data_IF_627487070052
#
_entry.id   IF_627487070052
#
_cell.length_a   1.000
_cell.length_b   1.000
_cell.length_c   1.000
_cell.angle_alpha   90.00
_cell.angle_beta   90.00
_cell.angle_gamma   90.00
#
_symmetry.space_group_name_H-M   'P 1'
#
loop_
_entity.id
_entity.type
_entity.pdbx_description
1 polymer ?
#
# COMPACT_ATOMS: atom_id res chain seq x y z
N UNK A 1 9.72 8.57 -7.05
CA UNK A 1 8.92 9.96 -7.23
C UNK A 1 8.65 10.55 -6.63
N UNK A 2 8.57 10.12 -5.48
CA UNK A 2 8.03 10.20 -3.61
C UNK A 2 9.35 11.03 -2.50
N UNK A 3 10.64 10.12 -2.86
CA UNK A 3 11.72 11.07 -2.41
C UNK A 3 11.85 12.07 -2.73
N UNK A 4 11.88 12.58 -3.73
CA UNK A 4 12.13 13.80 -4.33
C UNK A 4 11.09 14.87 -3.83
N UNK A 5 9.90 14.88 -3.58
CA UNK A 5 8.74 15.83 -3.12
C UNK A 5 8.99 15.90 -1.27
N UNK A 6 9.27 14.82 -0.53
CA UNK A 6 9.68 15.27 0.93
C UNK A 6 10.66 15.62 1.55
N UNK A 7 11.91 15.72 0.16
CA UNK A 7 13.21 15.99 0.35
C UNK A 7 13.03 17.90 -0.02
N UNK A 8 12.28 18.08 -1.01
CA UNK A 8 11.66 19.63 -1.71
C UNK A 8 11.27 20.23 -0.34
N UNK A 9 10.28 19.87 -0.14
CA UNK A 9 8.78 19.91 1.68
C UNK A 9 9.89 20.50 2.54
N UNK A 10 11.06 19.36 3.36
CA UNK A 10 11.75 19.33 4.02
C UNK A 10 12.63 20.80 3.60
N UNK A 11 13.77 20.92 2.68
CA UNK A 11 14.11 21.97 1.92
C UNK A 11 13.06 23.49 2.21
N UNK A 12 12.40 23.05 2.03
CA UNK A 12 11.38 24.77 2.30
C UNK A 12 10.89 24.87 3.73
N UNK A 13 10.85 24.33 4.48
CA UNK A 13 10.52 23.84 5.41
C UNK A 13 11.76 24.80 6.92
N UNK A 14 13.14 24.41 6.43
CA UNK A 14 14.31 24.91 6.91
C UNK A 14 14.31 26.31 6.35
N UNK A 15 14.16 26.14 5.16
CA UNK A 15 14.26 28.19 4.52
C UNK A 15 13.94 28.83 5.37
N UNK A 16 12.24 28.36 5.00
CA UNK A 16 11.16 29.06 6.06
C UNK A 16 11.02 29.34 7.43
N UNK A 17 11.90 28.37 8.13
CA UNK A 17 12.36 28.60 9.15
C UNK A 17 13.38 29.21 9.98
N UNK A 18 14.65 29.05 8.66
CA UNK A 18 15.44 30.14 8.91
C UNK A 18 15.36 31.55 8.67
N UNK A 19 14.39 32.15 7.77
CA UNK A 19 13.64 33.19 7.76
C UNK A 19 12.80 33.75 9.07
N UNK A 20 12.25 33.19 9.21
CA UNK A 20 11.59 33.40 10.55
C UNK A 20 12.28 33.30 12.00
N UNK A 21 13.09 32.48 12.25
CA UNK A 21 14.18 33.00 13.29
C UNK A 21 15.03 34.10 12.87
N UNK A 22 15.40 34.86 11.21
CA UNK A 22 15.93 35.64 11.37
C UNK A 22 15.18 36.96 11.76
N UNK A 23 13.89 36.76 11.27
CA UNK A 23 12.98 38.15 11.06
C UNK A 23 12.41 38.35 13.23
N UNK A 24 12.66 37.49 13.55
CA UNK A 24 12.84 37.23 15.13
C UNK A 24 13.83 38.20 16.04
N UNK A 25 14.79 37.51 15.10
CA UNK A 25 16.30 37.80 15.58
C UNK A 25 16.56 39.57 15.35
N UNK A 26 16.23 40.20 14.03
CA UNK A 26 16.71 41.27 13.31
C UNK A 26 15.60 41.70 13.62
N UNK A 27 15.02 43.06 14.67
CA UNK A 27 14.16 43.85 14.44
C UNK A 27 13.49 44.43 13.31
N UNK A 28 14.27 44.83 12.10
CA UNK A 28 13.98 45.65 11.12
C UNK A 28 14.52 45.01 9.73
N UNK A 29 13.55 43.90 9.63
CA UNK A 29 13.28 42.73 8.26
C UNK A 29 12.74 43.45 7.09
N UNK A 30 13.30 43.09 6.01
CA UNK A 30 12.66 43.27 5.21
C UNK A 30 11.34 42.63 4.81
N UNK A 31 10.10 43.19 3.99
CA UNK A 31 9.06 42.38 3.87
C UNK A 31 8.85 41.11 3.21
N UNK A 32 10.40 40.62 2.07
CA UNK A 32 10.81 39.53 1.62
C UNK A 32 11.14 38.16 2.54
N UNK A 33 11.99 38.53 3.70
CA UNK A 33 12.35 37.62 5.22
C UNK A 33 10.81 37.21 5.49
N UNK A 34 10.00 38.45 5.78
CA UNK A 34 8.25 38.52 6.71
C UNK A 34 8.12 37.52 6.02
N UNK A 35 7.55 37.67 4.55
CA UNK A 35 7.01 36.55 3.63
C UNK A 35 7.14 35.51 3.78
N UNK A 36 8.29 35.20 3.35
CA UNK A 36 8.87 33.59 3.50
C UNK A 36 8.63 33.06 4.64
N UNK A 37 9.42 33.78 5.92
CA UNK A 37 9.35 33.32 6.77
C UNK A 37 7.68 32.83 7.47
N UNK A 38 6.84 33.42 7.26
CA UNK A 38 5.37 33.62 7.68
C UNK A 38 4.62 31.91 7.45
N UNK A 39 5.38 31.25 5.86
CA UNK A 39 5.42 30.31 5.85
C UNK A 39 5.75 28.61 6.40
N UNK A 40 7.02 29.32 7.17
CA UNK A 40 7.59 28.18 8.04
C UNK A 40 6.05 27.81 8.85
N UNK A 41 5.35 27.72 9.78
CA UNK A 41 3.80 26.75 10.10
C UNK A 41 3.61 26.41 9.55
N UNK A 42 2.87 26.76 8.57
CA UNK A 42 1.65 25.95 7.51
C UNK A 42 2.84 24.89 7.00
N UNK A 43 4.03 25.07 6.11
CA UNK A 43 4.98 23.96 5.30
C UNK A 43 5.36 23.07 6.76
N UNK A 44 5.45 23.25 8.08
CA UNK A 44 5.79 22.44 8.78
C UNK A 44 4.63 21.95 9.03
N UNK A 45 3.37 22.09 9.46
CA UNK A 45 1.91 21.10 9.77
C UNK A 45 1.86 20.54 8.55
N UNK A 46 2.24 20.62 6.89
CA UNK A 46 2.15 19.75 5.61
C UNK A 46 3.17 19.01 6.16
N UNK A 47 4.92 19.23 6.31
CA UNK A 47 5.48 18.18 6.34
C UNK A 47 5.30 16.83 7.51
N UNK A 48 4.90 17.56 8.86
CA UNK A 48 4.13 16.79 9.81
C UNK A 48 2.73 15.64 9.35
N UNK A 49 2.40 16.39 8.76
CA UNK A 49 0.81 15.64 8.21
C UNK A 49 1.07 14.79 7.06
N UNK A 50 1.83 14.99 6.42
CA UNK A 50 2.44 14.31 5.68
C UNK A 50 3.19 12.78 5.97
N UNK A 51 4.31 13.20 6.67
CA UNK A 51 5.15 12.33 6.75
C UNK A 51 4.96 11.24 8.20
N UNK A 52 3.89 11.66 8.94
CA UNK A 52 2.76 11.17 10.35
C UNK A 52 2.43 9.95 9.80
N UNK A 53 0.98 11.25 8.77
CA UNK A 53 -0.13 10.61 9.05
C UNK A 53 -0.82 10.03 7.75
N UNK A 54 -0.93 10.67 6.52
CA UNK A 54 -1.41 10.11 5.39
C UNK A 54 -0.91 10.50 4.07
N UNK A 55 -0.61 9.35 3.39
CA UNK A 55 0.32 9.84 2.29
C UNK A 55 -0.96 9.47 1.17
N UNK A 56 -1.46 10.68 -0.16
CA UNK A 56 -2.23 10.08 -1.20
C UNK A 56 -1.45 9.14 -2.39
N UNK A 57 -2.14 8.46 -2.48
CA UNK A 57 -1.35 7.37 -3.61
C UNK A 57 -2.71 7.74 -5.22
N UNK A 58 -2.42 7.58 -6.33
CA UNK A 58 -3.03 7.39 -7.39
C UNK A 58 -2.78 6.11 -7.53
N UNK A 59 -4.21 4.94 -8.29
CA UNK A 59 -4.25 3.69 -8.49
C UNK A 59 -3.72 3.55 -9.90
N UNK A 60 -2.46 2.88 -9.77
CA UNK A 60 -2.11 2.95 -11.65
C UNK A 60 -2.49 1.65 -12.16
N UNK A 61 -2.83 1.12 -11.88
CA UNK A 61 -3.39 -0.25 -12.42
C UNK A 61 -4.06 -1.21 -11.70
N UNK A 62 -4.60 -2.02 -13.26
CA UNK A 62 -6.13 -3.22 -12.40
C UNK A 62 -6.40 -3.68 -11.62
N UNK A 63 -4.69 -4.78 -11.12
CA UNK A 63 -4.28 -5.43 -9.98
C UNK A 63 -5.43 -5.70 -9.40
N UNK A 64 -5.86 -4.60 -8.49
CA UNK A 64 -6.93 -4.49 -7.19
C UNK A 64 -8.38 -4.28 -7.65
N UNK A 65 -9.31 -4.51 -9.05
CA UNK A 65 -10.00 -4.47 -9.15
C UNK A 65 -11.01 -5.48 -8.73
N UNK A 66 -12.38 -5.79 -8.37
CA UNK A 66 -12.82 -4.17 -8.48
C UNK A 66 -12.71 -3.20 -7.06
N UNK A 67 -11.94 -3.79 -6.19
CA UNK A 67 -11.92 -2.90 -5.15
C UNK A 67 -11.46 -1.65 -5.20
N UNK A 68 -10.63 -1.48 -6.35
CA UNK A 68 -9.79 -0.07 -6.62
C UNK A 68 -10.04 -0.12 -8.37
N UNK A 69 -9.78 1.15 -8.72
CA UNK A 69 -10.27 0.94 -10.16
C UNK A 69 -8.77 2.17 -10.42
N UNK A 70 -8.76 2.26 -11.37
CA UNK A 70 -7.44 3.29 -11.77
C UNK A 70 -7.49 4.06 -12.39
N UNK A 71 -6.79 5.08 -11.64
CA UNK A 71 -7.69 6.41 -11.69
C UNK A 71 -8.43 6.66 -10.01
N UNK A 72 -8.60 6.70 -9.36
CA UNK A 72 -8.66 6.60 -7.74
C UNK A 72 -7.32 6.91 -7.36
N UNK A 73 -8.06 8.11 -6.54
CA UNK A 73 -7.10 8.59 -5.19
C UNK A 73 -7.83 7.75 -3.72
N UNK A 74 -6.32 7.31 -3.29
CA UNK A 74 -6.83 6.68 -1.98
C UNK A 74 -6.01 7.70 -1.22
N UNK A 75 -6.04 7.38 0.34
CA UNK A 75 -5.51 7.91 1.41
C UNK A 75 -4.81 6.78 1.86
N UNK A 76 -3.33 6.70 2.28
CA UNK A 76 -2.99 5.37 2.79
C UNK A 76 -2.43 6.27 4.24
N UNK A 77 -2.82 5.32 5.45
CA UNK A 77 -2.35 5.34 6.73
C UNK A 77 -1.16 4.79 6.95
N UNK A 78 -0.13 5.97 7.40
CA UNK A 78 1.21 5.79 7.81
C UNK A 78 1.35 5.16 9.41
N UNK A 79 0.63 5.22 9.92
CA UNK A 79 0.41 5.11 11.34
C UNK A 79 -0.11 3.90 11.76
N UNK A 80 -0.59 3.15 11.29
CA UNK A 80 -1.42 1.58 11.41
C UNK A 80 -0.38 0.92 11.45
N UNK A 81 0.82 0.46 10.73
CA UNK A 81 1.73 -0.49 11.30
C UNK A 81 2.97 -0.43 11.90
N UNK A 82 3.46 1.12 11.65
CA UNK A 82 4.65 1.83 11.62
C UNK A 82 4.83 3.17 11.57
N UNK A 83 5.54 4.29 12.26
CA UNK A 83 5.93 5.13 12.49
C UNK A 83 7.14 5.32 11.97
N UNK A 84 7.76 5.81 11.27
CA UNK A 84 8.79 6.01 10.27
C UNK A 84 8.91 7.58 10.08
N UNK A 85 10.62 8.01 10.46
CA UNK A 85 11.16 9.38 10.53
C UNK A 85 11.18 9.67 8.72
N UNK A 86 10.24 10.98 8.42
CA UNK A 86 10.45 11.50 7.20
C UNK A 86 12.21 11.53 6.40
N UNK A 87 12.36 11.10 5.40
CA UNK A 87 13.75 11.18 4.57
C UNK A 87 14.55 9.95 4.88
N UNK A 88 15.24 9.52 6.14
CA UNK A 88 15.49 8.32 6.60
C UNK A 88 14.74 7.19 6.31
N UNK A 89 13.47 6.91 6.49
CA UNK A 89 12.37 5.80 6.57
C UNK A 89 12.94 5.03 7.80
N UNK A 90 13.46 5.27 8.61
CA UNK A 90 14.18 4.55 10.27
C UNK A 90 12.77 4.16 10.66
N UNK A 91 12.75 3.30 11.02
CA UNK A 91 11.52 3.08 12.06
C UNK A 91 11.41 3.42 13.53
N UNK A 92 10.61 3.90 13.65
CA UNK A 92 10.28 4.19 15.40
C UNK A 92 9.82 3.51 16.33
N UNK A 93 8.78 3.19 15.85
CA UNK A 93 7.54 2.56 16.37
C UNK A 93 6.70 1.12 15.51
N UNK A 94 7.01 0.35 15.91
CA UNK A 94 5.98 -0.76 15.58
C UNK A 94 4.49 -0.80 15.91
N UNK A 95 3.62 -0.24 15.51
CA UNK A 95 2.19 0.05 16.30
C UNK A 95 1.17 -1.09 16.19
N UNK A 96 0.90 -1.97 15.17
CA UNK A 96 0.50 -3.37 15.14
C UNK A 96 0.65 -3.75 13.51
N UNK A 97 0.69 -5.09 13.66
CA UNK A 97 1.28 -6.12 12.96
C UNK A 97 0.23 -5.84 11.80
N UNK A 98 0.41 -6.01 10.42
CA UNK A 98 -0.86 -6.89 9.42
C UNK A 98 -1.36 -7.49 9.52
N UNK A 99 -2.94 -7.68 9.29
CA UNK A 99 -3.68 -8.99 9.52
C UNK A 99 -4.42 -9.11 8.00
N UNK A 100 -4.74 -10.64 8.04
CA UNK A 100 -5.17 -11.54 6.61
C UNK A 100 -6.25 -10.58 6.21
N UNK A 101 -6.41 -9.83 4.90
CA UNK A 101 -7.26 -8.95 4.52
C UNK A 101 -7.36 -7.83 4.21
N UNK A 102 -6.24 -7.40 4.94
CA UNK A 102 -5.72 -5.89 4.47
C UNK A 102 -4.99 -5.79 3.07
N UNK A 103 -5.50 -4.35 2.97
CA UNK A 103 -5.06 -3.70 1.83
C UNK A 103 -3.87 -3.17 2.33
N UNK A 104 -2.49 -3.46 1.53
CA UNK A 104 -1.45 -3.02 2.22
C UNK A 104 -0.66 -2.14 0.94
N UNK A 105 -0.16 -1.28 1.10
CA UNK A 105 1.07 -0.41 0.35
C UNK A 105 2.49 -0.87 0.54
N UNK A 106 3.52 -1.01 -0.44
CA UNK A 106 4.42 -1.97 -0.07
C UNK A 106 5.34 -1.82 -1.05
N UNK A 107 6.88 -1.89 -0.93
CA UNK A 107 7.75 -2.20 -2.22
C UNK A 107 7.97 -3.58 -2.52
N UNK A 108 7.86 -4.24 -3.60
CA UNK A 108 8.33 -5.25 -3.64
C UNK A 108 9.62 -5.41 -3.78
N UNK A 109 10.45 -7.00 -3.64
CA UNK A 109 11.67 -7.71 -3.38
C UNK A 109 12.10 -7.27 -4.93
N UNK A 110 11.38 -6.86 -5.92
CA UNK A 110 12.08 -6.80 -7.67
C UNK A 110 11.92 -5.51 -7.97
N UNK A 111 11.33 -4.54 -7.10
CA UNK A 111 11.18 -3.24 -7.47
C UNK A 111 11.15 -2.50 -6.82
N UNK A 112 11.78 -0.97 -7.31
CA UNK A 112 11.81 0.34 -6.41
C UNK A 112 10.20 1.14 -6.35
N UNK A 113 9.15 0.75 -6.78
CA UNK A 113 7.94 1.07 -7.12
C UNK A 113 7.15 0.85 -6.13
N UNK A 114 6.20 1.49 -5.54
CA UNK A 114 5.03 0.89 -4.48
C UNK A 114 4.15 -0.26 -5.26
N UNK A 115 3.74 -0.88 -4.62
CA UNK A 115 2.73 -2.21 -5.12
C UNK A 115 1.74 -1.84 -4.03
N UNK A 116 0.40 -2.16 -4.62
CA UNK A 116 -1.17 -2.22 -3.91
C UNK A 116 -1.37 -3.57 -4.32
N UNK A 117 -1.57 -4.15 -2.64
CA UNK A 117 -1.70 -5.59 -2.35
C UNK A 117 -2.55 -5.61 -1.79
N UNK A 118 -4.13 -7.40 -1.74
CA UNK A 118 -4.17 -7.60 -0.27
C UNK A 118 -3.15 -8.57 0.21
N UNK A 119 -3.31 -8.43 1.87
CA UNK A 119 -2.58 -9.84 2.42
C UNK A 119 -3.49 -10.69 2.76
N UNK A 120 -3.03 -12.06 2.38
CA UNK A 120 -3.52 -12.92 2.32
C UNK A 120 -2.79 -14.08 3.61
N UNK A 121 -1.71 -14.49 3.21
CA UNK A 121 -0.98 -14.75 3.99
C UNK A 121 0.16 -14.71 5.28
N UNK A 122 0.14 -15.16 6.09
CA UNK A 122 0.86 -14.50 7.42
C UNK A 122 2.17 -15.55 7.14
N UNK A 123 3.38 -14.84 8.13
CA UNK A 123 4.27 -16.06 8.13
C UNK A 123 4.09 -17.12 9.03
N UNK A 124 4.37 -18.57 8.73
CA UNK A 124 4.16 -20.08 8.34
C UNK A 124 3.28 -20.10 8.29
N UNK A 125 2.30 -19.67 7.31
CA UNK A 125 1.00 -20.36 6.32
C UNK A 125 0.99 -20.93 5.18
N UNK A 126 0.21 -21.84 5.40
CA UNK A 126 0.50 -22.64 3.82
C UNK A 126 -0.90 -22.31 3.07
N UNK A 127 -0.14 -21.40 1.90
CA UNK A 127 -1.47 -21.42 1.04
C UNK A 127 -1.36 -21.92 -0.22
N UNK A 128 -2.52 -22.78 -0.19
CA UNK A 128 -3.02 -23.30 -1.72
C UNK A 128 -3.76 -22.41 -2.30
N UNK A 129 -3.51 -22.52 -4.06
CA UNK A 129 -4.48 -22.40 -4.76
C UNK A 129 -4.91 -23.36 -5.97
N UNK A 130 -6.42 -24.14 -6.16
CA UNK A 130 -6.90 -25.46 -6.67
C UNK A 130 -7.80 -24.54 -7.91
N UNK A 131 -7.53 -24.70 -8.57
CA UNK A 131 -8.52 -24.26 -9.63
C UNK A 131 -9.27 -23.08 -9.28
N UNK A 132 -8.23 -22.21 -9.03
CA UNK A 132 -8.93 -20.96 -8.96
C UNK A 132 -9.33 -20.60 -7.28
N UNK A 133 -9.78 -21.75 -6.63
CA UNK A 133 -10.25 -21.41 -5.54
C UNK A 133 -9.05 -21.48 -4.08
N UNK A 134 -8.79 -20.45 -3.57
CA UNK A 134 -7.70 -20.35 -2.41
C UNK A 134 -8.06 -21.10 -0.91
N UNK A 135 -7.16 -21.57 -0.38
CA UNK A 135 -6.72 -22.61 0.82
C UNK A 135 -5.93 -21.79 1.40
N UNK A 136 -5.97 -21.26 2.97
CA UNK A 136 -5.39 -21.02 3.78
C UNK A 136 -5.15 -22.00 5.38
N UNK A 137 -4.19 -22.32 5.17
CA UNK A 137 -4.21 -23.61 6.57
C UNK A 137 -4.57 -24.69 6.10
N UNK A 138 -4.82 -25.46 5.21
CA UNK A 138 -5.78 -26.61 4.78
C UNK A 138 -7.58 -25.86 4.51
N UNK A 139 -8.07 -24.68 4.91
CA UNK A 139 -9.10 -24.33 5.29
C UNK A 139 -9.64 -23.64 3.56
N UNK A 140 -10.94 -23.67 3.12
CA UNK A 140 -11.02 -23.36 1.94
C UNK A 140 -11.48 -21.82 2.08
N UNK A 141 -11.15 -20.81 1.56
CA UNK A 141 -12.03 -19.49 1.11
C UNK A 141 -13.19 -19.46 0.74
N UNK A 142 -14.41 -18.95 1.20
CA UNK A 142 -15.35 -19.51 0.77
C UNK A 142 -15.63 -18.21 0.20
N UNK A 143 -16.36 -18.31 -1.08
CA UNK A 143 -16.30 -17.64 -2.31
C UNK A 143 -17.69 -17.19 -3.14
N UNK A 144 -18.74 -16.16 -2.89
CA UNK A 144 -19.87 -16.10 -3.41
C UNK A 144 -20.04 -15.00 -4.78
N UNK A 145 -20.05 -16.00 -5.57
CA UNK A 145 -20.40 -15.24 -7.09
C UNK A 145 -21.28 -13.67 -7.09
N UNK A 146 -21.01 -12.96 -7.45
CA UNK A 146 -22.19 -12.00 -7.21
C UNK A 146 -22.60 -11.82 -8.43
N UNK A 147 -21.47 -11.60 -9.69
CA UNK A 147 -21.76 -11.21 -11.09
C UNK A 147 -21.04 -11.97 -11.76
N UNK A 148 -21.49 -12.42 -13.10
CA UNK A 148 -20.72 -12.76 -14.28
C UNK A 148 -20.94 -11.89 -15.64
N UNK A 149 -19.54 -11.97 -16.01
CA UNK A 149 -19.53 -11.15 -17.27
C UNK A 149 -18.79 -12.03 -18.32
N UNK A 150 -18.98 -11.79 -19.72
CA UNK A 150 -18.60 -12.41 -20.98
C UNK A 150 -18.19 -11.03 -21.61
N UNK A 151 -17.38 -10.32 -21.31
CA UNK A 151 -16.87 -9.16 -21.64
C UNK A 151 -15.74 -8.51 -21.11
N UNK A 152 -14.45 -7.92 -21.49
CA UNK A 152 -13.92 -8.69 -22.61
C UNK A 152 -13.12 -10.21 -22.54
N UNK A 153 -13.68 -11.12 -21.08
CA UNK A 153 -13.13 -11.97 -20.87
C UNK A 153 -14.03 -12.85 -19.66
N UNK A 154 -14.21 -13.90 -20.25
CA UNK A 154 -15.45 -14.66 -19.00
C UNK A 154 -15.03 -14.73 -18.01
N UNK A 155 -15.33 -13.69 -17.32
CA UNK A 155 -14.98 -13.61 -15.39
C UNK A 155 -15.89 -13.11 -15.01
N UNK A 156 -15.97 -13.63 -13.18
CA UNK A 156 -16.78 -13.48 -12.67
C UNK A 156 -16.27 -12.32 -11.43
N UNK A 157 -16.80 -11.91 -10.95
CA UNK A 157 -17.09 -10.77 -9.49
C UNK A 157 -17.46 -12.13 -7.97
N UNK A 158 -16.67 -12.12 -7.37
CA UNK A 158 -16.83 -13.34 -5.80
C UNK A 158 -16.33 -12.15 -4.69
N UNK A 159 -17.66 -12.26 -4.55
CA UNK A 159 -16.71 -11.69 -2.74
C UNK A 159 -16.39 -13.01 -2.17
N UNK A 160 -15.47 -12.61 -1.16
CA UNK A 160 -14.93 -14.01 -0.38
C UNK A 160 -14.42 -13.04 1.14
N UNK A 161 -14.45 -14.00 2.01
CA UNK A 161 -14.49 -14.03 3.68
C UNK A 161 -12.68 -14.99 3.73
N UNK A 162 -11.96 -13.89 3.74
CA UNK A 162 -10.67 -14.30 4.70
C UNK A 162 -10.92 -13.47 6.44
N UNK A 163 -11.11 -14.67 7.31
CA UNK A 163 -11.17 -14.69 8.57
C UNK A 163 -12.69 -13.66 8.71
N UNK A 164 -12.89 -12.39 9.47
CA UNK A 164 -13.45 -11.89 9.55
C UNK A 164 -13.83 -10.68 8.47
N UNK A 165 -13.29 -10.34 7.41
CA UNK A 165 -12.78 -9.01 6.43
C UNK A 165 -13.73 -10.03 5.25
N UNK A 166 -14.73 -9.17 5.05
CA UNK A 166 -15.24 -9.56 3.08
C UNK A 166 -14.61 -8.78 2.55
N UNK A 167 -14.22 -9.16 1.21
CA UNK A 167 -14.08 -8.33 -0.15
C UNK A 167 -14.21 -9.04 -1.39
N UNK A 168 -14.10 -7.74 -2.44
CA UNK A 168 -14.28 -8.54 -3.90
C UNK A 168 -13.47 -9.01 -4.27
N UNK A 169 -12.93 -10.16 -5.28
CA UNK A 169 -12.07 -10.17 -6.34
C UNK A 169 -12.80 -10.28 -7.79
N UNK A 170 -11.41 -10.73 -8.58
CA UNK A 170 -12.36 -10.70 -10.31
C UNK A 170 -11.39 -11.89 -10.47
N UNK A 171 -11.96 -12.96 -11.12
CA UNK A 171 -11.67 -13.90 -11.43
C UNK A 171 -12.16 -14.71 -12.67
N UNK A 172 -11.02 -14.90 -13.87
CA UNK A 172 -11.17 -15.80 -15.06
C UNK A 172 -12.55 -17.10 -14.73
N UNK A 173 -13.01 -17.04 -15.97
CA UNK A 173 -13.70 -18.29 -16.10
C UNK A 173 -13.46 -19.25 -17.48
N UNK A 174 -12.71 -20.20 -17.29
CA UNK A 174 -11.80 -20.55 -16.12
C UNK A 174 -10.56 -19.66 -15.82
N UNK A 175 -10.31 -20.74 -15.25
CA UNK A 175 -9.22 -20.11 -14.27
C UNK A 175 -8.05 -20.02 -14.89
N UNK A 176 -7.51 -18.30 -14.96
CA UNK A 176 -6.01 -18.63 -16.00
C UNK A 176 -5.18 -19.07 -15.31
N UNK A 177 -4.07 -18.57 -15.67
CA UNK A 177 -2.86 -19.18 -15.64
C UNK A 177 -2.53 -18.94 -14.26
N UNK A 178 -2.41 -17.93 -13.77
CA UNK A 178 -2.05 -17.46 -12.60
C UNK A 178 -3.11 -17.95 -11.46
N UNK A 179 -3.90 -18.66 -11.50
CA UNK A 179 -5.16 -18.86 -10.52
C UNK A 179 -5.49 -20.66 -10.37
N UNK A 180 -4.20 -21.19 -11.51
CA UNK A 180 -4.64 -22.85 -11.88
C UNK A 180 -4.11 -23.46 -10.21
N UNK A 181 -3.17 -23.73 -10.00
CA UNK A 181 -2.51 -24.45 -8.92
C UNK A 181 -0.70 -23.85 -8.27
N UNK A 182 -1.19 -23.96 -7.56
CA UNK A 182 -0.05 -22.91 -6.32
C UNK A 182 0.03 -23.71 -5.00
N UNK A 183 1.07 -23.68 -4.23
CA UNK A 183 1.30 -24.18 -3.11
C UNK A 183 2.45 -23.46 -2.82
N UNK A 184 2.34 -23.08 -1.64
CA UNK A 184 3.81 -22.65 -0.68
C UNK A 184 3.39 -23.03 1.04
N UNK A 185 4.36 -22.24 1.67
CA UNK A 185 4.43 -21.90 2.96
C UNK A 185 4.97 -20.58 3.03
N UNK A 186 4.29 -19.67 3.71
CA UNK A 186 4.55 -18.41 3.75
C UNK A 186 5.70 -18.42 4.63
N UNK A 187 7.47 -18.02 4.65
CA UNK A 187 8.59 -18.18 5.47
C UNK A 187 7.96 -16.94 6.75
N UNK A 188 8.98 -17.61 7.96
CA UNK A 188 9.15 -16.36 8.24
C UNK A 188 9.29 -15.12 8.38
N UNK A 189 8.85 -14.06 8.95
CA UNK A 189 9.53 -12.36 8.42
C UNK A 189 8.85 -12.04 7.26
N UNK A 190 7.56 -12.60 5.92
CA UNK A 190 7.21 -12.69 5.07
C UNK A 190 5.87 -12.88 5.12
N UNK A 191 4.91 -11.97 4.25
CA UNK A 191 3.74 -11.94 4.13
C UNK A 191 3.69 -12.73 2.33
N UNK A 192 2.29 -13.31 2.47
CA UNK A 192 2.30 -13.55 0.39
C UNK A 192 0.81 -12.43 0.56
N UNK A 193 1.14 -11.94 -0.79
CA UNK A 193 0.53 -10.81 -0.93
C UNK A 193 0.01 -11.30 -2.13
N UNK A 194 -1.09 -10.56 -2.44
CA UNK A 194 -2.38 -11.17 -3.89
C UNK A 194 -2.99 -9.67 -4.36
N UNK A 195 -3.32 -9.88 -5.06
CA UNK A 195 -4.54 -8.85 -6.43
C UNK A 195 -5.97 -9.30 -5.90
N UNK A 196 -6.75 -8.42 -6.05
CA UNK A 196 -7.88 -8.89 -5.97
C UNK A 196 -8.12 -9.33 -7.23
N UNK A 197 -7.73 -8.36 -8.92
CA UNK A 197 -7.72 -9.37 -9.77
C UNK A 197 -6.96 -10.45 -9.72
N UNK A 198 -7.62 -11.62 -9.43
CA UNK A 198 -6.94 -13.08 -9.34
C UNK A 198 -5.95 -13.14 -10.67
N UNK A 199 -6.10 -13.10 -11.85
CA UNK A 199 -5.88 -13.29 -12.79
C UNK A 199 -4.93 -12.51 -13.72
N UNK A 200 -4.57 -11.43 -13.33
CA UNK A 200 -4.47 -10.05 -13.70
C UNK A 200 -3.75 -9.31 -12.41
N UNK A 201 -2.95 -9.90 -12.14
CA UNK A 201 -1.71 -9.23 -10.91
C UNK A 201 -0.58 -10.08 -10.86
N UNK A 202 0.58 -9.20 -11.17
CA UNK A 202 1.76 -9.09 -10.52
C UNK A 202 1.91 -9.54 -8.85
N UNK A 203 2.00 -10.31 -8.22
CA UNK A 203 1.87 -10.65 -6.82
C UNK A 203 3.06 -11.86 -6.67
N UNK A 204 2.53 -11.93 -5.03
CA UNK A 204 3.21 -13.15 -4.19
C UNK A 204 3.39 -14.42 -5.31
N UNK A 205 2.63 -14.58 -6.13
CA UNK A 205 2.22 -15.94 -6.78
C UNK A 205 3.34 -15.88 -8.03
N UNK A 206 4.13 -14.62 -8.72
CA UNK A 206 5.13 -14.72 -9.18
C UNK A 206 6.23 -14.44 -8.65
N UNK A 207 6.41 -13.35 -8.12
CA UNK A 207 7.67 -13.14 -7.62
C UNK A 207 8.54 -14.13 -7.29
N UNK A 208 8.31 -15.34 -6.89
CA UNK A 208 9.55 -16.56 -6.39
C UNK A 208 9.42 -16.37 -5.31
N UNK A 209 9.53 -15.50 -4.34
CA UNK A 209 9.66 -15.12 -3.14
C UNK A 209 8.36 -14.18 -2.15
N UNK A 210 8.17 -14.98 -0.99
CA UNK A 210 6.94 -13.58 -0.41
C UNK A 210 7.80 -12.44 0.05
N UNK A 211 6.62 -11.61 -0.11
CA UNK A 211 7.55 -10.12 1.01
C UNK A 211 7.61 -10.22 2.09
N UNK A 212 8.94 -9.61 2.20
CA UNK A 212 9.87 -8.97 3.59
C UNK A 212 8.86 -8.36 4.41
N UNK A 213 8.51 -8.52 5.52
CA UNK A 213 7.53 -7.94 6.56
C UNK A 213 8.48 -6.64 6.96
N UNK A 214 9.48 -6.01 6.74
CA UNK A 214 10.05 -4.71 7.18
C UNK A 214 10.00 -3.83 6.02
#
# INVERSE_FOLDING_TARGET
MSLNFELILSLCVILSGFFWILDRALRNTSQIVVFFGSLAPVLLFVLILRSFLIEPFQIPSKSMVPTLVVGDFILVSKWNYSVRLPVLRTELLEVSKPERGDVVVFFPPHESRYFIKRLVGLPGDKINLIQGILYINNKKIEGKTLSASNYPFRSAIVEEKIDEKLFLTKKHQPPGRLSKNFSTIVPEDHYFMMGDYRDNSSDSRIWGHPVTGS
#
